data_IF_373325094988
#
_entry.id   IF_373325094988
#
_cell.length_a   1.000
_cell.length_b   1.000
_cell.length_c   1.000
_cell.angle_alpha   90.00
_cell.angle_beta   90.00
_cell.angle_gamma   90.00
#
_symmetry.space_group_name_H-M   'P 1'
#
loop_
_entity.id
_entity.type
_entity.pdbx_description
1 polymer ?
#
# COMPACT_ATOMS: atom_id res chain seq x y z
N UNK A 1 8.53 -37.92 5.10
CA UNK A 1 7.24 -37.81 4.36
C UNK A 1 6.36 -37.50 5.25
N UNK A 2 5.50 -36.44 5.17
CA UNK A 2 4.42 -36.13 5.98
C UNK A 2 3.13 -36.37 4.95
N UNK A 3 2.20 -37.30 5.68
CA UNK A 3 1.31 -37.80 5.09
C UNK A 3 -0.05 -37.18 5.05
N UNK A 4 -0.70 -36.39 4.58
CA UNK A 4 -2.17 -35.83 4.69
C UNK A 4 -3.38 -36.55 5.51
N UNK A 5 -3.50 -36.49 6.74
CA UNK A 5 -4.58 -37.35 7.03
C UNK A 5 -5.79 -37.19 6.42
N UNK A 6 -6.03 -35.90 5.60
CA UNK A 6 -7.79 -35.97 4.93
C UNK A 6 -7.42 -36.30 3.64
N UNK A 7 -6.46 -36.50 2.53
CA UNK A 7 -6.60 -36.74 1.26
C UNK A 7 -5.70 -38.38 1.63
N UNK A 8 -5.08 -38.18 2.03
CA UNK A 8 -4.16 -39.64 2.34
C UNK A 8 -2.88 -39.85 1.46
N UNK A 9 -2.22 -38.69 0.77
CA UNK A 9 -1.30 -38.60 -0.51
C UNK A 9 -0.08 -37.74 0.40
N UNK A 10 0.77 -38.03 -0.37
CA UNK A 10 1.94 -37.06 -0.11
C UNK A 10 2.10 -35.79 -0.35
N UNK A 11 2.32 -34.80 0.30
CA UNK A 11 2.20 -33.41 0.98
C UNK A 11 2.67 -32.40 -0.72
N UNK A 12 3.13 -33.17 -1.09
CA UNK A 12 4.30 -32.83 -2.73
C UNK A 12 3.16 -32.86 -3.85
N UNK A 13 1.90 -33.95 -3.63
CA UNK A 13 1.39 -33.93 -4.80
C UNK A 13 -0.64 -33.72 -4.92
N UNK A 14 -0.15 -32.32 -3.65
CA UNK A 14 -1.31 -32.13 -3.44
C UNK A 14 -2.54 -31.06 -4.46
N UNK A 15 -3.38 -31.77 -5.20
CA UNK A 15 -4.15 -31.03 -6.11
C UNK A 15 -4.58 -29.54 -5.93
N UNK A 16 -5.22 -28.63 -6.41
CA UNK A 16 -6.20 -27.01 -6.54
C UNK A 16 -7.49 -27.85 -5.60
N UNK A 17 -7.80 -29.16 -6.30
CA UNK A 17 -9.52 -29.47 -5.42
C UNK A 17 -8.87 -30.29 -3.93
N UNK A 18 -7.82 -30.69 -3.74
CA UNK A 18 -7.70 -31.40 -2.57
C UNK A 18 -6.81 -29.62 -1.59
N UNK A 19 -6.35 -28.89 -2.07
CA UNK A 19 -6.23 -27.31 -1.29
C UNK A 19 -7.49 -27.06 -0.88
N UNK A 20 -8.12 -26.77 -1.83
CA UNK A 20 -9.71 -25.97 -1.04
C UNK A 20 -10.51 -26.70 -0.29
N UNK A 21 -10.04 -27.47 0.00
CA UNK A 21 -11.09 -28.68 1.19
C UNK A 21 -9.65 -28.76 2.50
N UNK A 22 -8.54 -28.39 2.50
CA UNK A 22 -7.45 -28.59 3.31
C UNK A 22 -7.56 -26.74 3.88
N UNK A 23 -7.86 -26.26 3.30
CA UNK A 23 -7.86 -24.48 3.75
C UNK A 23 -8.81 -24.13 4.70
N UNK A 24 -10.08 -25.04 4.35
CA UNK A 24 -10.89 -25.17 5.92
C UNK A 24 -10.46 -25.98 7.12
N UNK A 25 -9.56 -26.54 6.86
CA UNK A 25 -9.00 -27.44 8.02
C UNK A 25 -8.12 -26.56 8.30
N UNK A 26 -7.29 -25.98 9.89
CA UNK A 26 -6.43 -25.06 10.38
C UNK A 26 -5.30 -26.10 10.33
N UNK A 27 -4.88 -27.08 9.74
CA UNK A 27 -3.91 -28.70 10.16
C UNK A 27 -3.04 -28.46 8.76
N UNK A 28 -3.32 -27.50 8.13
CA UNK A 28 -1.89 -27.28 6.73
C UNK A 28 -0.68 -26.14 7.39
N UNK A 29 0.04 -26.53 7.97
CA UNK A 29 1.24 -25.67 8.60
C UNK A 29 1.70 -26.01 7.71
N UNK A 30 2.07 -24.57 7.05
CA UNK A 30 3.40 -24.38 5.87
C UNK A 30 4.32 -25.07 6.00
N UNK A 31 4.39 -26.04 5.18
CA UNK A 31 5.91 -26.71 4.86
C UNK A 31 6.16 -25.06 3.73
N UNK A 32 7.13 -24.58 4.32
CA UNK A 32 7.91 -23.85 3.72
C UNK A 32 8.41 -24.14 2.49
N UNK A 33 8.10 -23.61 1.51
CA UNK A 33 8.71 -23.37 0.03
C UNK A 33 9.75 -22.93 0.07
N UNK A 34 11.03 -23.39 0.42
CA UNK A 34 12.28 -22.76 0.70
C UNK A 34 12.55 -22.59 -0.83
N UNK A 35 12.57 -20.63 -0.85
CA UNK A 35 12.89 -20.20 -2.36
C UNK A 35 14.67 -20.51 -2.09
N UNK A 36 15.29 -20.47 -3.22
CA UNK A 36 16.36 -20.23 -3.47
C UNK A 36 17.08 -18.83 -2.83
N UNK A 37 18.05 -18.19 -2.15
CA UNK A 37 18.31 -17.50 -1.75
C UNK A 37 18.46 -16.03 -2.21
N UNK A 38 17.54 -15.79 -2.34
CA UNK A 38 17.27 -14.18 -3.00
C UNK A 38 15.93 -13.23 -3.05
N UNK A 39 15.19 -13.59 -1.79
CA UNK A 39 13.74 -12.67 -1.64
C UNK A 39 13.52 -13.41 -0.32
N UNK A 40 14.12 -11.93 0.37
CA UNK A 40 13.71 -11.99 1.97
C UNK A 40 12.09 -12.45 2.41
N UNK A 41 11.82 -13.13 3.41
CA UNK A 41 10.71 -13.12 3.53
C UNK A 41 9.71 -11.93 4.62
N UNK A 42 8.43 -11.77 4.15
CA UNK A 42 7.73 -10.67 4.83
C UNK A 42 6.72 -11.66 5.84
N UNK A 43 7.42 -11.88 6.83
CA UNK A 43 6.84 -12.03 8.17
C UNK A 43 5.85 -11.17 8.53
N UNK A 44 4.34 -11.76 8.42
CA UNK A 44 3.26 -11.63 9.32
C UNK A 44 3.20 -11.64 10.68
N UNK A 45 4.24 -10.87 11.69
CA UNK A 45 4.18 -9.95 12.86
C UNK A 45 4.10 -8.82 12.84
N UNK A 46 3.21 -8.15 12.61
CA UNK A 46 2.95 -6.77 13.05
C UNK A 46 1.42 -6.10 12.62
N UNK A 47 0.65 -6.77 13.26
CA UNK A 47 -0.96 -6.04 13.23
C UNK A 47 -1.71 -5.82 14.29
N UNK A 48 -0.91 -4.83 15.16
CA UNK A 48 -0.52 -4.43 16.39
C UNK A 48 -0.95 -2.54 15.84
N UNK A 49 -1.49 -1.86 16.01
CA UNK A 49 -1.84 -0.42 15.72
C UNK A 49 -0.78 0.29 14.55
N UNK A 50 -2.02 -0.12 13.72
CA UNK A 50 -2.06 1.12 12.51
C UNK A 50 -3.55 1.57 11.94
N UNK A 51 -3.71 1.95 13.02
CA UNK A 51 -4.83 3.34 12.09
C UNK A 51 -4.53 4.47 11.92
N UNK A 52 -5.43 4.74 10.48
CA UNK A 52 -5.24 5.59 10.00
C UNK A 52 -5.30 6.99 10.62
N UNK A 53 -4.80 7.94 10.66
CA UNK A 53 -4.58 8.95 11.55
C UNK A 53 -5.85 9.36 12.10
N UNK A 54 -6.22 8.95 12.67
CA UNK A 54 -8.15 9.43 13.75
C UNK A 54 -8.14 10.45 14.24
N UNK A 55 -7.38 11.35 13.88
CA UNK A 55 -7.90 12.91 13.69
C UNK A 55 -7.62 13.65 12.60
N UNK A 56 -9.14 14.09 12.36
CA UNK A 56 -9.17 15.19 10.83
C UNK A 56 -8.24 16.39 11.44
N UNK A 57 -7.61 16.56 10.34
CA UNK A 57 -6.25 17.82 10.55
C UNK A 57 -6.81 18.70 10.95
N UNK A 58 -6.18 19.61 12.24
CA UNK A 58 -6.63 21.20 12.01
C UNK A 58 -6.35 21.88 10.54
N UNK A 59 -8.05 22.55 11.06
CA UNK A 59 -7.76 23.25 9.45
C UNK A 59 -7.17 24.76 9.56
N UNK A 60 -6.01 24.92 8.73
CA UNK A 60 -5.72 25.90 8.44
C UNK A 60 -5.49 26.78 7.58
N UNK A 61 -5.30 27.57 7.16
CA UNK A 61 -5.01 28.44 5.49
C UNK A 61 -4.34 27.02 4.78
N UNK A 62 -3.58 26.85 4.90
CA UNK A 62 -2.43 25.86 3.96
C UNK A 62 -3.28 24.38 4.12
N UNK A 63 -4.53 23.75 4.70
CA UNK A 63 -5.24 23.15 4.90
C UNK A 63 -6.26 22.79 3.67
N UNK A 64 -5.96 22.13 2.44
CA UNK A 64 -6.85 21.97 1.18
C UNK A 64 -8.55 21.20 1.50
N UNK A 65 -9.31 22.46 1.43
CA UNK A 65 -10.96 21.90 1.08
C UNK A 65 -10.87 20.82 0.68
N UNK A 66 -11.92 19.92 1.94
CA UNK A 66 -12.24 18.66 1.35
C UNK A 66 -13.07 18.50 0.07
N UNK A 67 -13.62 19.28 -0.78
CA UNK A 67 -14.68 19.10 -1.47
C UNK A 67 -13.00 19.59 -2.80
N UNK A 68 -12.38 19.86 -2.85
CA UNK A 68 -11.33 20.03 -3.75
C UNK A 68 -10.30 18.88 -3.89
N UNK A 69 -10.23 18.23 -2.50
CA UNK A 69 -9.65 16.79 -1.98
C UNK A 69 -10.55 15.84 -3.10
N UNK A 70 -12.06 16.00 -3.07
CA UNK A 70 -12.87 14.56 -3.85
C UNK A 70 -12.69 14.91 -5.49
N UNK A 71 -11.77 16.28 -6.36
CA UNK A 71 -12.00 16.38 -7.37
C UNK A 71 -10.50 15.23 -7.80
N UNK A 72 -9.43 15.31 -6.92
CA UNK A 72 -8.41 13.83 -7.02
C UNK A 72 -9.30 12.72 -7.34
N UNK A 73 -9.79 12.53 -7.01
CA UNK A 73 -10.58 10.58 -7.50
C UNK A 73 -10.75 10.93 -8.87
N UNK A 74 -11.46 12.15 -9.70
CA UNK A 74 -11.44 12.32 -11.11
C UNK A 74 -10.19 11.94 -12.17
N UNK A 75 -9.37 12.91 -11.71
CA UNK A 75 -7.92 12.73 -12.41
C UNK A 75 -7.76 11.10 -12.78
N UNK A 76 -7.22 11.08 -14.46
CA UNK A 76 -7.06 9.90 -14.90
C UNK A 76 -5.42 9.86 -14.46
N UNK A 77 -4.89 10.88 -14.85
CA UNK A 77 -2.99 11.11 -14.33
C UNK A 77 -2.85 10.13 -12.97
N UNK A 78 -3.75 10.93 -12.11
CA UNK A 78 -3.46 10.60 -10.76
C UNK A 78 -3.90 9.42 -10.65
N UNK A 79 -4.44 8.47 -10.81
CA UNK A 79 -5.50 7.48 -11.12
C UNK A 79 -4.42 6.41 -11.42
N UNK A 80 -3.84 6.52 -12.51
CA UNK A 80 -2.52 6.26 -13.33
C UNK A 80 -0.96 5.32 -12.26
N UNK A 81 -0.68 6.97 -11.83
CA UNK A 81 0.20 6.80 -10.65
C UNK A 81 -0.09 5.83 -9.49
N UNK A 82 -1.32 5.77 -9.11
CA UNK A 82 -1.57 5.43 -8.22
C UNK A 82 -1.87 3.17 -8.18
N UNK A 83 -1.90 3.07 -9.95
CA UNK A 83 -2.09 2.37 -9.93
C UNK A 83 -0.45 1.15 -9.44
N UNK A 84 0.11 1.88 -9.32
CA UNK A 84 1.69 1.45 -8.66
C UNK A 84 1.70 1.09 -7.58
N UNK A 85 1.48 -0.30 -7.38
CA UNK A 85 1.47 -0.49 -5.41
C UNK A 85 2.85 0.08 -5.18
N UNK A 86 3.99 0.47 -5.51
CA UNK A 86 4.95 1.00 -4.72
C UNK A 86 4.98 2.17 -4.44
N UNK A 87 3.76 3.00 -5.07
CA UNK A 87 4.03 4.10 -4.54
C UNK A 87 2.90 4.42 -3.41
N UNK A 88 1.51 3.80 -3.19
CA UNK A 88 0.27 3.41 -2.21
C UNK A 88 1.21 2.72 -1.39
N UNK A 89 1.93 1.36 -1.51
CA UNK A 89 2.47 1.57 -0.14
C UNK A 89 3.41 3.01 0.45
N UNK A 90 4.38 3.52 -0.34
CA UNK A 90 4.71 4.53 -0.02
C UNK A 90 3.94 5.69 0.78
N UNK A 91 2.56 5.88 0.07
CA UNK A 91 2.17 6.45 0.41
C UNK A 91 1.36 6.45 2.11
N UNK A 92 1.00 5.00 2.20
CA UNK A 92 -0.14 4.64 3.55
C UNK A 92 1.75 4.64 4.59
N UNK A 93 3.13 4.49 4.07
CA UNK A 93 4.21 4.85 5.19
C UNK A 93 4.35 6.22 5.55
N UNK A 94 4.09 6.83 5.10
CA UNK A 94 4.00 9.05 5.06
C UNK A 94 2.53 9.18 5.97
N UNK A 95 1.50 8.24 5.88
CA UNK A 95 -0.03 8.82 6.05
C UNK A 95 0.42 7.97 8.19
N UNK A 96 0.85 7.10 7.84
CA UNK A 96 0.99 6.65 9.27
C UNK A 96 2.79 6.75 10.35
N UNK A 97 3.76 7.52 9.64
CA UNK A 97 4.30 8.14 10.07
C UNK A 97 4.52 8.73 11.36
N UNK A 98 5.26 7.79 12.63
CA UNK A 98 5.26 9.15 13.82
C UNK A 98 5.79 10.31 13.89
N UNK A 99 7.03 10.31 12.59
CA UNK A 99 7.35 11.63 12.54
C UNK A 99 7.48 12.31 11.39
N UNK A 100 6.24 12.91 10.64
CA UNK A 100 5.49 13.47 9.13
C UNK A 100 6.60 14.55 8.82
N UNK A 101 6.97 14.95 9.83
CA UNK A 101 8.42 16.37 8.74
C UNK A 101 9.59 15.30 8.17
N UNK A 102 10.23 14.73 9.25
CA UNK A 102 11.39 13.59 8.59
C UNK A 102 10.95 13.06 7.52
N UNK A 103 9.99 12.31 7.23
CA UNK A 103 9.51 11.30 6.14
C UNK A 103 9.12 11.98 5.04
N UNK A 104 8.49 13.13 5.49
CA UNK A 104 8.08 13.89 3.92
C UNK A 104 8.75 14.75 3.49
N UNK A 105 10.44 15.04 4.07
CA UNK A 105 11.73 15.32 3.68
C UNK A 105 12.33 14.50 2.86
N UNK A 106 12.38 13.49 3.14
CA UNK A 106 12.92 12.07 2.55
C UNK A 106 11.95 11.88 1.42
N UNK A 107 10.56 11.71 1.22
CA UNK A 107 9.39 11.54 0.42
C UNK A 107 9.86 12.93 -0.67
N UNK A 108 9.94 13.81 -0.70
CA UNK A 108 10.36 14.98 -1.42
C UNK A 108 11.47 14.79 -2.36
N UNK A 109 12.56 13.32 -1.76
CA UNK A 109 13.60 13.26 -2.93
C UNK A 109 13.67 11.97 -3.77
N UNK A 110 12.12 11.55 -3.82
CA UNK A 110 11.76 10.47 -4.28
C UNK A 110 10.78 10.85 -5.16
N UNK A 111 11.38 10.46 -7.08
CA UNK A 111 10.76 11.12 -8.27
C UNK A 111 9.27 10.51 -8.41
N UNK A 112 9.21 9.21 -7.84
CA UNK A 112 7.72 8.79 -7.68
C UNK A 112 6.59 9.70 -7.19
N UNK A 113 7.25 10.11 -5.84
CA UNK A 113 6.30 11.14 -4.65
C UNK A 113 6.19 12.54 -5.76
N UNK A 114 7.39 13.17 -6.35
CA UNK A 114 7.31 14.26 -6.85
C UNK A 114 6.32 14.28 -8.15
N UNK A 115 6.15 13.19 -8.54
CA UNK A 115 5.10 13.46 -10.18
C UNK A 115 3.90 13.26 -9.25
N UNK A 116 3.29 12.68 -8.38
CA UNK A 116 2.42 12.27 -7.35
C UNK A 116 2.01 13.75 -6.96
N UNK A 117 2.93 14.48 -5.68
CA UNK A 117 2.60 15.44 -5.56
C UNK A 117 1.80 16.72 -6.85
N UNK A 118 3.05 16.86 -8.10
CA UNK A 118 2.50 17.48 -8.56
C UNK A 118 1.02 17.60 -9.57
N UNK A 119 0.55 16.25 -10.13
CA UNK A 119 -0.53 15.76 -10.36
C UNK A 119 -1.60 16.36 -9.63
N UNK A 120 -1.22 16.01 -7.68
CA UNK A 120 -2.62 16.88 -6.91
C UNK A 120 -2.31 18.38 -6.99
N UNK A 121 -1.06 19.03 -7.55
CA UNK A 121 -1.04 20.23 -7.29
C UNK A 121 -1.84 20.68 -8.43
N UNK A 122 -1.56 20.15 -9.31
CA UNK A 122 -2.50 21.00 -10.42
C UNK A 122 -4.06 20.83 -10.60
N UNK A 123 -4.62 20.00 -9.45
CA UNK A 123 -6.07 20.19 -9.39
C UNK A 123 -6.29 21.23 -8.33
N UNK A 124 -5.65 21.19 -6.68
CA UNK A 124 -6.39 22.04 -5.70
C UNK A 124 -5.68 23.18 -5.93
N UNK A 125 -4.75 23.35 -6.99
CA UNK A 125 -4.08 24.62 -6.72
C UNK A 125 -3.76 24.84 -8.88
N UNK A 126 -4.66 25.15 -9.24
CA UNK A 126 -4.68 25.30 -10.56
C UNK A 126 -4.02 26.52 -11.01
N UNK A 127 -3.10 26.87 -11.65
CA UNK A 127 -2.22 27.65 -12.15
C UNK A 127 -2.96 28.70 -12.33
N UNK A 128 -3.14 30.05 -12.05
CA UNK A 128 -3.83 31.15 -11.86
C UNK A 128 -2.94 31.86 -13.34
N UNK A 129 -3.85 32.45 -14.32
CA UNK A 129 -3.77 32.93 -15.28
C UNK A 129 -2.27 34.23 -15.47
N UNK A 130 -2.22 35.01 -14.10
CA UNK A 130 -0.99 35.93 -13.60
C UNK A 130 0.04 35.03 -14.12
N UNK A 131 0.67 33.99 -13.64
CA UNK A 131 1.73 33.20 -13.85
C UNK A 131 1.79 32.90 -15.41
N UNK A 132 1.13 33.15 -16.44
CA UNK A 132 2.21 32.96 -17.25
C UNK A 132 3.22 34.89 -17.88
N UNK A 133 4.16 34.89 -17.51
CA UNK A 133 5.06 35.62 -17.67
C UNK A 133 6.49 35.15 -18.45
#
# INVERSE_FOLDING_TARGET
MQICIVCREPTDNCSLSCYKKHIISTECQARTCKTPPGGEPLTEEQNEDNEPTIYTPFSTEDTVAPEKLQQLAHSEGLRNLLYNPHLRNFLRTIDVAPNAWKVMQAAMQEPLFIEFADECLKIVEPPSDDEKV
#
